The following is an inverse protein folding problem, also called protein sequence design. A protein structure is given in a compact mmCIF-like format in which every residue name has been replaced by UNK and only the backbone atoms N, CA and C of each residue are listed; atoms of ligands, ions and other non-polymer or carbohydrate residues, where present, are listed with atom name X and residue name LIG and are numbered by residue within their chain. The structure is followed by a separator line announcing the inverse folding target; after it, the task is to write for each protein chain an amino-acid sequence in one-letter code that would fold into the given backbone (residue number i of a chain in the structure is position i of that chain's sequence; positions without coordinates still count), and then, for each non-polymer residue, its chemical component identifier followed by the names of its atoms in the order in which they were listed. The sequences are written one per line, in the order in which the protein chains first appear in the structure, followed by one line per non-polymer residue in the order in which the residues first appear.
data_IF_982778578719
#
_entry.id   IF_982778578719
#
_cell.length_a   1.000
_cell.length_b   1.000
_cell.length_c   1.000
_cell.angle_alpha   90.00
_cell.angle_beta   90.00
_cell.angle_gamma   90.00
#
_symmetry.space_group_name_H-M   'P 1'
#
loop_
_entity.id
_entity.type
_entity.pdbx_description
1 polymer ?
#
# COMPACT_ATOMS: atom_id res chain seq x y z
N UNK A 1 -57.53 -69.03 2.09
CA UNK A 1 -57.79 -67.50 1.91
C UNK A 1 -57.08 -67.02 2.70
N UNK A 2 -55.87 -65.97 1.91
CA UNK A 2 -54.85 -65.07 2.41
C UNK A 2 -54.81 -64.16 2.43
N UNK A 3 -54.44 -63.50 3.66
CA UNK A 3 -54.20 -62.69 4.19
C UNK A 3 -53.11 -61.25 3.42
N UNK A 4 -53.30 -60.12 3.26
CA UNK A 4 -52.80 -58.93 3.47
C UNK A 4 -51.35 -58.91 2.96
N UNK A 5 -50.77 -58.08 2.22
CA UNK A 5 -49.15 -57.25 2.20
C UNK A 5 -49.12 -56.04 2.90
N UNK A 6 -47.59 -56.64 3.55
CA UNK A 6 -46.88 -55.17 4.38
C UNK A 6 -45.68 -54.63 3.91
N UNK A 7 -45.63 -53.78 3.25
CA UNK A 7 -44.83 -52.88 2.70
C UNK A 7 -44.09 -52.31 4.00
N UNK A 8 -42.62 -52.18 4.28
CA UNK A 8 -41.93 -51.30 3.46
C UNK A 8 -40.35 -51.35 3.96
N UNK A 9 -39.66 -50.62 2.62
CA UNK A 9 -38.28 -49.88 3.40
C UNK A 9 -37.77 -48.92 2.13
N UNK A 10 -37.19 -48.02 2.38
CA UNK A 10 -36.79 -46.62 1.41
C UNK A 10 -35.33 -46.37 1.43
N UNK A 11 -35.43 -45.65 -0.12
CA UNK A 11 -34.69 -44.56 -0.31
C UNK A 11 -33.00 -45.00 -0.33
N UNK A 12 -32.38 -44.49 -1.53
CA UNK A 12 -30.98 -44.27 -0.95
C UNK A 12 -30.65 -43.02 -0.86
N UNK A 13 -29.66 -42.88 0.19
CA UNK A 13 -29.34 -41.99 0.84
C UNK A 13 -28.42 -40.77 -0.12
N UNK A 14 -29.27 -39.57 -0.16
CA UNK A 14 -28.46 -38.57 -0.68
C UNK A 14 -27.44 -37.82 0.21
N UNK A 15 -26.25 -38.19 -0.44
CA UNK A 15 -25.01 -37.63 0.55
C UNK A 15 -24.58 -36.35 -0.36
N UNK A 16 -24.64 -34.95 0.43
CA UNK A 16 -24.41 -33.82 -0.21
C UNK A 16 -22.69 -33.69 -0.24
N UNK A 17 -22.32 -33.35 -1.67
CA UNK A 17 -21.08 -33.03 -1.99
C UNK A 17 -20.24 -32.34 -1.14
N UNK A 18 -19.27 -33.02 -0.16
CA UNK A 18 -19.21 -32.18 0.86
C UNK A 18 -17.85 -31.52 -0.17
N UNK A 19 -17.76 -30.04 0.43
CA UNK A 19 -17.65 -28.30 0.43
C UNK A 19 -16.38 -28.62 0.34
N UNK A 20 -15.35 -29.68 -0.88
CA UNK A 20 -13.76 -29.32 -1.05
C UNK A 20 -13.23 -27.95 -1.62
N UNK A 21 -14.20 -27.21 -1.70
CA UNK A 21 -13.91 -25.31 -2.30
C UNK A 21 -13.16 -24.14 -0.94
N UNK A 22 -13.91 -25.10 -0.36
CA UNK A 22 -13.88 -24.09 0.75
C UNK A 22 -11.66 -23.52 1.06
N UNK A 23 -11.01 -24.50 1.32
CA UNK A 23 -9.72 -24.08 1.72
C UNK A 23 -8.86 -23.30 0.55
N UNK A 24 -9.36 -23.36 -0.47
CA UNK A 24 -8.65 -22.68 -1.96
C UNK A 24 -9.38 -21.00 -1.57
N UNK A 25 -10.72 -20.91 -1.83
CA UNK A 25 -11.20 -19.63 -1.33
C UNK A 25 -10.85 -18.58 -0.54
N UNK A 26 -10.67 -19.55 0.67
CA UNK A 26 -10.16 -18.82 2.44
C UNK A 26 -8.67 -18.12 1.68
N UNK A 27 -7.31 -19.50 1.32
CA UNK A 27 -6.35 -18.94 0.98
C UNK A 27 -6.60 -17.74 0.22
N UNK A 28 -7.23 -17.59 -0.71
CA UNK A 28 -7.10 -16.45 -1.65
C UNK A 28 -7.60 -15.68 -1.42
N UNK A 29 -8.52 -15.35 -0.32
CA UNK A 29 -9.26 -14.31 -0.05
C UNK A 29 -7.98 -13.55 1.51
N UNK A 30 -7.57 -14.43 2.07
CA UNK A 30 -6.35 -13.78 3.04
C UNK A 30 -5.10 -13.34 2.28
N UNK A 31 -5.07 -14.07 0.84
CA UNK A 31 -3.57 -12.88 0.06
C UNK A 31 -4.16 -12.24 -0.29
N UNK A 32 -5.53 -11.85 -0.62
CA UNK A 32 -5.88 -10.62 -1.48
C UNK A 32 -6.12 -9.51 -0.14
N UNK A 33 -6.29 -10.00 1.16
CA UNK A 33 -6.69 -9.16 2.09
C UNK A 33 -5.26 -8.90 2.46
N UNK A 34 -3.70 -9.51 2.69
CA UNK A 34 -2.56 -9.40 2.65
C UNK A 34 -2.10 -8.29 1.28
N UNK A 35 -2.04 -8.40 0.44
CA UNK A 35 -1.97 -7.64 -0.79
C UNK A 35 -2.40 -6.17 -0.25
N UNK A 36 -4.00 -6.04 -0.10
CA UNK A 36 -4.75 -4.93 0.41
C UNK A 36 -4.14 -3.97 1.02
N UNK A 37 -3.80 -4.79 2.44
CA UNK A 37 -2.97 -4.25 3.54
C UNK A 37 -1.72 -3.43 2.98
N UNK A 38 -0.62 -4.32 2.56
CA UNK A 38 0.25 -3.53 1.64
C UNK A 38 0.23 -2.74 1.03
N UNK A 39 -0.89 -2.78 -0.42
CA UNK A 39 -0.83 -1.77 -0.70
C UNK A 39 -1.20 -0.45 0.05
N UNK A 40 -2.23 -0.49 1.17
CA UNK A 40 -2.34 0.52 1.83
C UNK A 40 -1.51 1.36 2.80
N UNK A 41 -0.35 0.66 3.07
CA UNK A 41 1.07 0.70 3.95
C UNK A 41 1.79 1.66 2.84
N UNK A 42 1.73 1.24 1.48
CA UNK A 42 2.52 1.78 0.92
C UNK A 42 2.07 3.02 0.63
N UNK A 43 1.20 3.56 0.07
CA UNK A 43 0.18 4.49 -0.51
C UNK A 43 0.43 5.11 1.29
N UNK A 44 0.18 4.92 1.98
CA UNK A 44 0.05 5.77 3.39
C UNK A 44 1.68 6.10 3.25
N UNK A 45 3.21 5.56 3.25
CA UNK A 45 4.39 5.82 2.66
C UNK A 45 4.36 6.93 1.73
N UNK A 46 4.11 6.65 0.51
CA UNK A 46 3.80 7.62 -0.33
C UNK A 46 3.37 8.99 0.20
N UNK A 47 2.53 9.22 0.61
CA UNK A 47 1.77 10.36 0.55
C UNK A 47 2.59 10.86 1.75
N UNK A 48 2.97 10.39 2.95
CA UNK A 48 4.26 10.77 4.06
C UNK A 48 5.41 11.73 3.59
N UNK A 49 5.84 10.49 2.91
CA UNK A 49 7.21 11.19 2.11
C UNK A 49 6.76 12.14 0.99
N UNK A 50 5.87 12.41 0.03
CA UNK A 50 5.54 13.47 -0.24
C UNK A 50 5.16 14.67 0.07
N UNK A 51 4.68 14.71 1.18
CA UNK A 51 4.03 16.07 2.17
C UNK A 51 5.78 16.45 2.56
N UNK A 52 6.67 15.64 2.73
CA UNK A 52 8.07 15.79 3.44
C UNK A 52 8.90 16.54 2.01
N UNK A 53 8.55 15.67 1.06
CA UNK A 53 9.45 16.33 -0.57
C UNK A 53 9.00 17.44 -0.71
N UNK A 54 7.39 17.88 -0.62
CA UNK A 54 6.88 19.44 -0.65
C UNK A 54 7.31 20.58 -0.03
N UNK A 55 7.42 19.88 1.43
CA UNK A 55 7.94 20.92 2.36
C UNK A 55 9.15 21.39 2.40
N UNK A 56 10.15 20.84 1.74
CA UNK A 56 12.01 20.21 1.96
C UNK A 56 11.79 21.53 0.46
N UNK A 57 10.97 20.98 -0.59
CA UNK A 57 11.21 21.99 -2.28
C UNK A 57 10.85 23.13 -1.69
N UNK A 58 9.71 23.35 -1.13
CA UNK A 58 9.23 25.03 -0.77
C UNK A 58 9.78 26.03 0.37
N UNK A 59 11.10 25.21 1.02
CA UNK A 59 12.53 26.03 1.60
C UNK A 59 13.17 26.84 0.77
N UNK A 60 13.19 28.28 1.09
CA UNK A 60 13.59 29.47 0.59
C UNK A 60 14.84 29.68 0.80
N UNK A 61 15.19 29.19 1.91
CA UNK A 61 17.00 29.18 2.69
C UNK A 61 17.15 27.97 2.83
N UNK A 62 18.48 27.70 3.82
CA UNK A 62 19.04 26.47 4.18
C UNK A 62 18.62 26.69 5.88
N UNK A 63 17.97 27.96 6.47
CA UNK A 63 17.46 27.69 7.93
C UNK A 63 16.22 27.07 7.84
N UNK A 64 15.27 27.76 6.50
CA UNK A 64 14.48 26.91 6.82
C UNK A 64 14.43 25.44 6.37
N UNK A 65 15.27 25.10 5.60
CA UNK A 65 15.60 23.81 5.10
C UNK A 65 15.92 23.02 6.10
N UNK A 66 16.94 23.52 6.76
CA UNK A 66 17.25 22.72 8.35
C UNK A 66 16.09 22.38 9.18
N UNK A 67 14.96 23.31 9.22
CA UNK A 67 13.94 22.91 10.32
C UNK A 67 12.58 21.95 10.00
N UNK A 68 12.99 22.41 8.21
CA UNK A 68 11.91 21.29 7.81
C UNK A 68 12.71 20.32 7.56
N UNK A 69 14.00 19.81 7.76
CA UNK A 69 14.40 18.57 7.67
C UNK A 69 14.39 18.09 9.24
N UNK A 70 14.73 18.68 10.26
CA UNK A 70 14.12 18.67 11.37
C UNK A 70 12.98 17.61 11.73
N UNK A 71 11.97 18.53 11.71
CA UNK A 71 10.59 18.38 11.78
C UNK A 71 10.02 16.94 10.74
N UNK A 72 10.76 16.83 9.68
CA UNK A 72 10.44 15.78 8.52
C UNK A 72 10.99 14.44 9.39
N UNK A 73 12.41 14.32 9.89
CA UNK A 73 13.17 13.37 10.35
C UNK A 73 12.27 13.13 12.10
N UNK A 74 11.65 13.79 12.47
CA UNK A 74 10.88 13.70 13.18
C UNK A 74 9.38 12.55 13.53
N UNK A 75 9.11 13.00 12.56
CA UNK A 75 7.93 12.97 11.91
C UNK A 75 7.91 11.47 11.57
N UNK A 76 9.11 11.15 10.57
CA UNK A 76 9.28 10.10 10.08
C UNK A 76 9.83 9.07 11.11
N UNK A 77 10.58 9.38 12.34
CA UNK A 77 10.68 8.60 13.53
C UNK A 77 9.02 8.27 14.02
N UNK A 78 8.33 9.30 14.15
CA UNK A 78 7.22 8.96 15.13
C UNK A 78 6.51 7.90 14.16
N UNK A 79 6.41 8.11 12.69
CA UNK A 79 5.71 7.27 12.12
C UNK A 79 6.72 5.83 11.79
N UNK A 80 7.39 5.63 11.10
CA UNK A 80 8.05 5.02 10.59
C UNK A 80 9.23 4.19 11.28
N UNK A 81 9.56 4.91 12.38
CA UNK A 81 10.65 4.28 13.31
C UNK A 81 12.17 5.17 13.28
N UNK A 82 12.27 5.74 12.44
CA UNK A 82 13.27 6.25 11.17
C UNK A 82 13.19 7.12 10.47
N UNK A 83 14.22 7.90 10.07
CA UNK A 83 14.26 8.32 8.21
C UNK A 83 14.82 9.74 8.57
N UNK A 84 15.30 10.55 7.56
CA UNK A 84 15.76 11.29 6.34
C UNK A 84 15.16 12.11 5.68
N UNK A 85 15.59 12.92 5.39
CA UNK A 85 14.86 13.84 3.74
C UNK A 85 15.49 12.87 2.62
N UNK A 86 17.22 12.58 2.94
CA UNK A 86 17.63 11.80 1.85
C UNK A 86 17.70 10.63 2.32
N UNK A 87 17.11 9.57 2.83
CA UNK A 87 16.30 8.40 2.81
C UNK A 87 14.65 8.23 2.29
N UNK A 88 13.94 9.78 1.88
CA UNK A 88 12.80 9.93 1.42
C UNK A 88 13.13 10.08 0.29
N UNK A 89 13.63 10.82 -0.30
CA UNK A 89 14.36 11.14 -1.89
C UNK A 89 14.73 9.90 -2.26
N UNK A 90 15.49 9.15 -1.88
CA UNK A 90 16.06 7.82 -2.32
C UNK A 90 14.96 6.71 -2.29
N UNK A 91 13.93 6.75 -1.30
CA UNK A 91 12.73 5.50 -1.30
C UNK A 91 11.80 6.02 -2.74
N UNK A 92 11.55 7.14 -2.63
CA UNK A 92 11.08 7.94 -4.16
C UNK A 92 11.10 7.81 -5.32
N UNK A 93 12.52 7.27 -5.32
CA UNK A 93 13.26 7.67 -6.88
C UNK A 93 13.57 5.68 -6.91
N UNK A 94 13.16 5.16 -5.97
CA UNK A 94 13.70 3.36 -5.99
C UNK A 94 12.67 2.95 -6.57
N UNK A 95 12.27 1.55 -7.00
CA UNK A 95 11.03 0.78 -7.31
C UNK A 95 10.42 0.65 -6.10
N UNK A 96 10.63 0.39 -5.46
CA UNK A 96 9.62 0.59 -4.26
C UNK A 96 8.31 1.79 -4.25
N UNK A 97 9.25 3.20 -4.60
CA UNK A 97 8.51 4.16 -4.97
C UNK A 97 7.49 4.03 -5.96
N UNK A 98 8.05 4.04 -7.04
CA UNK A 98 7.74 3.88 -8.34
C UNK A 98 6.59 2.89 -8.35
N UNK A 99 6.65 1.35 -7.77
CA UNK A 99 5.50 0.39 -7.72
C UNK A 99 4.44 1.31 -6.68
N UNK A 100 4.48 1.79 -5.83
CA UNK A 100 3.59 2.37 -4.73
C UNK A 100 3.14 3.71 -5.54
N UNK A 101 3.69 4.51 -6.33
CA UNK A 101 3.04 5.71 -7.08
C UNK A 101 1.66 4.48 -8.44
N UNK A 102 2.71 3.42 -9.02
CA UNK A 102 1.63 2.86 -10.35
C UNK A 102 0.73 2.05 -9.75
N UNK A 103 0.29 1.33 -8.38
CA UNK A 103 -0.59 1.26 -7.49
C UNK A 103 -1.32 2.35 -7.36
N UNK A 104 -1.00 3.70 -6.84
CA UNK A 104 -2.06 4.68 -6.65
C UNK A 104 -2.92 4.94 -8.34
N UNK A 105 -2.22 5.34 -8.92
CA UNK A 105 -2.12 5.45 -10.73
C UNK A 105 -3.09 4.81 -11.66
N UNK A 106 -3.11 3.52 -11.06
CA UNK A 106 -3.82 2.09 -11.49
C UNK A 106 -5.20 2.28 -10.95
N UNK A 107 -5.68 2.94 -9.89
CA UNK A 107 -6.51 2.89 -8.63
C UNK A 107 -6.43 1.58 -8.05
N UNK A 108 -5.40 0.46 -7.74
CA UNK A 108 -5.39 0.00 -7.06
C UNK A 108 -5.78 0.13 -5.24
N UNK A 109 -4.96 1.27 -5.04
CA UNK A 109 -5.71 1.91 -3.59
C UNK A 109 -5.54 3.22 -3.66
N UNK A 110 -6.45 3.48 -2.68
CA UNK A 110 -6.44 5.05 -2.70
C UNK A 110 -6.08 5.79 -1.52
N UNK A 111 -5.52 6.91 -2.32
CA UNK A 111 -4.81 7.42 -0.76
C UNK A 111 -5.91 8.03 0.05
N UNK A 112 -5.33 8.68 1.57
CA UNK A 112 -6.04 8.65 2.22
C UNK A 112 -5.65 10.02 3.13
N UNK A 113 -4.49 10.12 3.10
CA UNK A 113 -4.19 11.59 3.21
C UNK A 113 -4.21 12.27 2.74
N UNK A 114 -3.90 14.28 2.95
CA UNK A 114 -4.19 15.44 2.35
C UNK A 114 -4.04 15.80 1.16
N UNK A 115 -2.86 15.08 0.55
CA UNK A 115 -2.50 15.00 -1.21
C UNK A 115 -3.18 14.24 -2.34
N UNK A 116 -3.64 15.21 -3.15
CA UNK A 116 -4.30 15.26 -4.37
C UNK A 116 -2.94 13.98 -5.26
N UNK A 117 -3.58 12.97 -6.11
CA UNK A 117 -2.96 12.02 -6.99
C UNK A 117 -1.83 13.34 -7.65
N UNK A 118 -1.98 14.30 -8.63
CA UNK A 118 -1.20 15.22 -9.36
C UNK A 118 0.05 15.88 -8.20
N UNK A 119 -0.83 16.08 -7.04
CA UNK A 119 0.52 16.38 -5.88
C UNK A 119 1.31 15.41 -5.75
N UNK A 120 1.29 14.32 -5.79
CA UNK A 120 1.86 13.33 -5.59
C UNK A 120 2.94 12.75 -6.58
N UNK A 121 2.05 13.14 -7.86
CA UNK A 121 3.03 13.09 -9.29
C UNK A 121 3.82 14.01 -9.10
N UNK A 122 3.68 15.59 -8.57
CA UNK A 122 4.55 16.32 -8.67
C UNK A 122 5.54 16.54 -7.75
N UNK A 123 4.92 15.79 -6.47
CA UNK A 123 6.26 15.88 -5.37
C UNK A 123 7.16 14.68 -5.61
N UNK A 124 6.97 13.40 -6.52
CA UNK A 124 7.85 12.46 -6.98
C UNK A 124 8.63 12.53 -7.97
N UNK A 125 8.52 13.60 -8.83
CA UNK A 125 9.10 14.28 -9.92
C UNK A 125 10.44 15.53 -9.09
N UNK A 126 10.02 15.98 -7.82
CA UNK A 126 10.81 17.27 -7.84
C UNK A 126 11.84 15.88 -6.48
N UNK A 127 11.50 14.97 -5.96
CA UNK A 127 12.27 13.89 -5.81
C UNK A 127 13.12 13.12 -6.48
N UNK A 128 12.59 13.36 -7.66
CA UNK A 128 13.77 12.68 -8.82
C UNK A 128 14.78 13.84 -9.54
N UNK A 129 14.31 15.48 -9.02
CA UNK A 129 14.72 16.20 -9.64
C UNK A 129 15.96 16.18 -8.96
N UNK A 130 15.49 16.48 -7.59
CA UNK A 130 16.95 16.45 -6.08
C UNK A 130 17.86 15.17 -6.31
N UNK A 131 17.77 13.89 -6.79
CA UNK A 131 18.63 13.34 -6.83
C UNK A 131 19.06 13.21 -7.94
N UNK A 132 19.07 13.47 -9.04
CA UNK A 132 19.44 13.75 -10.22
C UNK A 132 20.63 14.93 -10.35
N UNK A 133 20.57 16.08 -9.45
CA UNK A 133 21.08 16.86 -9.14
C UNK A 133 22.35 16.73 -8.09
N UNK A 134 22.10 15.67 -6.99
CA UNK A 134 22.78 14.91 -6.46
C UNK A 134 24.24 14.19 -6.89
N UNK A 135 23.13 13.35 -7.84
CA UNK A 135 24.24 12.58 -8.84
C UNK A 135 25.50 13.36 -9.59
N UNK A 136 24.93 14.47 -9.87
CA UNK A 136 25.68 15.40 -10.74
C UNK A 136 26.66 16.70 -9.89
N UNK A 137 26.27 16.47 -8.96
CA UNK A 137 27.29 17.17 -7.79
C UNK A 137 28.13 16.45 -6.71
N UNK A 138 28.29 15.00 -6.58
CA UNK A 138 29.13 14.41 -5.90
C UNK A 138 30.30 13.96 -6.91
#
# INVERSE_FOLDING_TARGET
MSTEPRTPSSSPTDQPPTDASAPASQARAAQSAGKARRLRTEADKLEAFCVVVRAASAATDHAAFTEVSRAASKALKAKFGGGSITSVFAWLTSSAGKDALDSVLAGEVELTGPLSTEEIVEAVALAQKAELLRATQG
#
